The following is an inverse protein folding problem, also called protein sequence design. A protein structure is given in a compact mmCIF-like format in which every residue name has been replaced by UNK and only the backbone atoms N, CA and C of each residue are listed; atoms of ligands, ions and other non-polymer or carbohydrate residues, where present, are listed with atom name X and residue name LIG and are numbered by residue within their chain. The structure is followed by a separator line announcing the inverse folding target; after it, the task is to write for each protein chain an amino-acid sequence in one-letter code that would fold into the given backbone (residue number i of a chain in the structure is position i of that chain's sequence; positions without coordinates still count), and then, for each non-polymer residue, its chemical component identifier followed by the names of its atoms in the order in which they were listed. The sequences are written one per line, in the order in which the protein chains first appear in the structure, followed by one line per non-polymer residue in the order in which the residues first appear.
data_IF_527866619380
#
_entry.id   IF_527866619380
#
_cell.length_a   1.000
_cell.length_b   1.000
_cell.length_c   1.000
_cell.angle_alpha   90.00
_cell.angle_beta   90.00
_cell.angle_gamma   90.00
#
_symmetry.space_group_name_H-M   'P 1'
#
loop_
_entity.id
_entity.type
_entity.pdbx_description
1 polymer ?
#
# COMPACT_ATOMS: atom_id res chain seq x y z
N UNK A 1 6.85 -33.47 -3.68
CA UNK A 1 6.15 -32.27 -2.83
C UNK A 1 6.87 -32.90 -1.55
N UNK A 2 7.27 -31.90 -1.06
CA UNK A 2 8.04 -32.07 0.31
C UNK A 2 7.23 -31.89 1.45
N UNK A 3 7.42 -32.44 2.94
CA UNK A 3 6.63 -32.29 3.54
C UNK A 3 6.29 -31.15 4.25
N UNK A 4 5.21 -30.73 4.31
CA UNK A 4 4.96 -28.52 5.15
C UNK A 4 5.58 -29.00 6.49
N UNK A 5 6.34 -27.55 7.07
CA UNK A 5 6.66 -26.98 8.26
C UNK A 5 5.56 -27.91 9.66
N UNK A 6 6.52 -28.40 10.19
CA UNK A 6 6.07 -29.60 11.45
C UNK A 6 4.66 -28.65 12.22
N UNK A 7 3.96 -28.69 13.15
CA UNK A 7 3.05 -28.25 13.92
C UNK A 7 3.94 -27.49 14.64
N UNK A 8 5.07 -28.64 15.85
CA UNK A 8 5.93 -27.74 16.42
C UNK A 8 6.89 -26.69 15.71
N UNK A 9 7.56 -26.60 14.57
CA UNK A 9 7.85 -25.17 14.03
C UNK A 9 7.45 -23.98 13.88
N UNK A 10 5.89 -24.03 13.77
CA UNK A 10 5.22 -23.31 13.85
C UNK A 10 4.86 -22.72 15.02
N UNK A 11 4.60 -23.44 16.49
CA UNK A 11 4.75 -23.31 17.50
C UNK A 11 5.67 -22.52 18.15
N UNK A 12 7.18 -22.78 17.56
CA UNK A 12 7.96 -22.53 18.02
C UNK A 12 9.08 -20.71 17.32
N UNK A 13 7.86 -20.37 16.16
CA UNK A 13 7.89 -19.05 16.04
C UNK A 13 7.92 -18.01 16.85
N UNK A 14 8.02 -17.04 17.50
CA UNK A 14 8.15 -16.04 18.36
C UNK A 14 8.10 -14.73 17.71
N UNK A 15 6.78 -14.53 18.05
CA UNK A 15 6.31 -13.33 18.19
C UNK A 15 6.88 -12.45 17.24
N UNK A 16 8.17 -11.70 17.97
CA UNK A 16 8.99 -10.99 17.10
C UNK A 16 9.39 -11.16 15.85
N UNK A 17 9.63 -12.03 15.90
CA UNK A 17 10.12 -12.64 14.52
C UNK A 17 8.72 -13.08 13.39
N UNK A 18 7.53 -13.09 13.72
CA UNK A 18 6.15 -12.55 13.26
C UNK A 18 6.12 -11.34 12.45
N UNK A 19 6.53 -10.45 13.46
CA UNK A 19 6.21 -8.77 13.55
C UNK A 19 7.73 -8.30 12.48
N UNK A 20 8.84 -9.35 12.64
CA UNK A 20 9.81 -8.87 11.61
C UNK A 20 9.64 -9.02 10.00
N UNK A 21 8.97 -9.97 10.02
CA UNK A 21 8.54 -10.91 8.75
C UNK A 21 7.30 -10.13 7.74
N UNK A 22 6.61 -9.61 9.08
CA UNK A 22 5.29 -8.83 8.33
C UNK A 22 5.58 -7.32 8.22
N UNK A 23 6.75 -6.78 8.86
CA UNK A 23 7.64 -5.31 8.51
C UNK A 23 8.28 -5.72 6.98
N UNK A 24 8.99 -6.62 7.00
CA UNK A 24 9.60 -7.02 5.40
C UNK A 24 8.73 -7.02 4.60
N UNK A 25 7.22 -7.92 5.11
CA UNK A 25 5.81 -8.07 3.97
C UNK A 25 5.24 -6.63 3.46
N UNK A 26 5.54 -5.66 4.31
CA UNK A 26 5.19 -4.77 4.66
C UNK A 26 5.74 -3.63 3.73
N UNK A 27 7.19 -3.57 4.05
CA UNK A 27 8.10 -2.71 2.91
C UNK A 27 7.79 -3.65 1.58
N UNK A 28 7.50 -4.92 1.46
CA UNK A 28 6.92 -5.02 0.00
C UNK A 28 6.00 -4.55 -0.47
N UNK A 29 5.25 -3.67 0.17
CA UNK A 29 3.59 -3.22 -0.46
C UNK A 29 4.13 -1.82 -0.03
N UNK A 30 3.04 -0.88 -1.01
CA UNK A 30 2.69 0.30 -0.43
C UNK A 30 1.63 0.13 0.22
N UNK A 31 1.09 0.89 1.78
CA UNK A 31 -0.36 1.05 2.40
C UNK A 31 -1.07 1.59 1.51
N UNK A 32 -2.47 1.27 1.96
CA UNK A 32 -3.49 1.74 1.66
C UNK A 32 -4.34 1.99 2.45
N UNK A 33 -5.19 2.75 2.69
CA UNK A 33 -7.05 2.37 3.04
C UNK A 33 -7.56 1.55 3.42
N UNK A 34 -7.33 1.32 4.83
CA UNK A 34 -8.49 -0.05 4.93
C UNK A 34 -9.56 -0.57 4.61
N UNK A 35 -10.42 0.94 4.35
CA UNK A 35 -11.86 0.49 3.52
C UNK A 35 -11.42 0.13 1.92
N UNK A 36 -9.92 0.10 1.36
CA UNK A 36 -9.52 0.30 0.28
C UNK A 36 -8.82 -1.37 -0.16
N UNK A 37 -8.47 -1.64 1.43
CA UNK A 37 -7.67 -2.85 1.14
C UNK A 37 -8.44 -4.38 0.76
N UNK A 38 -9.58 -4.17 0.72
CA UNK A 38 -10.41 -5.27 0.08
C UNK A 38 -10.92 -4.86 -1.12
N UNK A 39 -10.09 -4.31 -1.95
CA UNK A 39 -9.94 -3.99 -3.44
C UNK A 39 -8.73 -4.69 -4.30
N UNK A 40 -7.60 -4.75 -3.56
CA UNK A 40 -6.36 -4.93 -3.66
C UNK A 40 -6.15 -6.62 -3.30
N UNK A 41 -5.21 -7.34 -4.68
CA UNK A 41 -5.47 -9.13 -4.33
C UNK A 41 -4.38 -9.24 -2.71
N UNK A 42 -3.62 -8.26 -2.09
CA UNK A 42 -2.59 -8.23 -1.26
C UNK A 42 -2.65 -7.40 -0.29
N UNK A 43 -4.50 -7.04 -0.39
CA UNK A 43 -4.39 -5.78 0.77
C UNK A 43 -3.82 -4.49 0.78
N UNK A 44 -3.10 -4.54 0.18
CA UNK A 44 -1.67 -3.11 -0.46
C UNK A 44 -1.42 -3.03 -2.01
N UNK A 45 -0.55 -2.12 -2.45
CA UNK A 45 -0.42 -2.33 -3.62
C UNK A 45 1.63 -2.70 -3.80
N UNK A 46 1.66 -4.24 -4.10
CA UNK A 46 3.09 -4.57 -4.54
C UNK A 46 3.89 -3.41 -5.26
N UNK A 47 5.21 -3.43 -4.58
CA UNK A 47 6.25 -2.35 -4.80
C UNK A 47 6.59 -3.27 -6.32
N UNK A 48 7.27 -2.00 -7.08
CA UNK A 48 7.44 -3.17 -8.49
C UNK A 48 6.32 -3.28 -9.45
N UNK A 49 4.87 -3.50 -8.96
CA UNK A 49 4.10 -3.31 -9.74
C UNK A 49 3.50 -2.09 -10.28
N UNK A 50 2.37 -2.10 -11.41
CA UNK A 50 1.29 -0.97 -11.10
C UNK A 50 0.03 -0.97 -11.36
N UNK A 51 -1.01 0.01 -10.92
CA UNK A 51 -2.42 -0.75 -10.69
C UNK A 51 -2.84 0.56 -11.36
N UNK A 52 -3.61 0.20 -12.40
CA UNK A 52 -4.75 0.89 -13.73
C UNK A 52 -5.78 1.00 -13.19
N UNK A 53 -6.24 2.41 -12.89
CA UNK A 53 -7.90 2.24 -12.39
C UNK A 53 -8.40 3.71 -13.57
N UNK A 54 -9.95 2.92 -13.39
CA UNK A 54 -10.52 3.09 -14.86
C UNK A 54 -11.85 3.01 -14.61
N UNK A 55 -12.93 4.58 -15.24
CA UNK A 55 -14.22 4.38 -14.72
C UNK A 55 -14.17 5.82 -14.33
N UNK A 56 -15.78 6.09 -13.45
CA UNK A 56 -16.45 7.10 -12.72
C UNK A 56 -15.54 7.32 -11.89
N UNK A 57 -14.68 8.19 -11.07
CA UNK A 57 -13.92 8.71 -10.17
C UNK A 57 -12.41 8.01 -10.01
N UNK A 58 -12.05 7.30 -11.16
CA UNK A 58 -10.82 6.74 -11.32
C UNK A 58 -9.82 7.58 -10.86
N UNK A 59 -9.65 9.04 -10.71
CA UNK A 59 -8.65 10.08 -10.16
C UNK A 59 -8.79 10.08 -8.92
N UNK A 60 -10.15 10.06 -8.44
CA UNK A 60 -10.93 9.97 -6.96
C UNK A 60 -9.96 8.79 -6.02
N UNK A 61 -9.91 7.62 -6.68
CA UNK A 61 -9.57 6.40 -5.95
C UNK A 61 -8.22 6.41 -5.97
N UNK A 62 -7.23 6.52 -7.61
CA UNK A 62 -6.33 7.23 -7.58
C UNK A 62 -5.38 7.49 -6.54
N UNK A 63 -6.13 8.96 -6.55
CA UNK A 63 -5.50 9.72 -5.06
C UNK A 63 -6.02 9.27 -3.83
N UNK A 64 -6.77 8.33 -3.98
CA UNK A 64 -7.12 7.86 -2.25
C UNK A 64 -5.93 6.91 -1.86
N UNK A 65 -5.46 5.71 -2.80
CA UNK A 65 -4.49 4.88 -3.12
C UNK A 65 -3.21 5.54 -2.33
N UNK A 66 -2.83 6.89 -3.83
CA UNK A 66 -1.77 7.84 -3.13
C UNK A 66 -1.68 7.87 -1.62
N UNK A 67 -2.59 8.56 -0.90
CA UNK A 67 -3.01 9.17 0.30
C UNK A 67 -1.79 8.58 1.72
N UNK A 68 -2.56 7.54 1.16
CA UNK A 68 -1.63 6.53 2.91
C UNK A 68 -0.40 6.49 2.53
N UNK A 69 -0.10 5.59 1.15
CA UNK A 69 1.26 6.00 0.81
C UNK A 69 1.85 7.01 1.17
N UNK A 70 1.82 8.00 0.99
CA UNK A 70 2.59 9.17 1.02
C UNK A 70 2.33 9.42 2.58
N UNK A 71 1.48 9.32 3.77
CA UNK A 71 1.51 9.38 5.19
C UNK A 71 2.46 9.00 5.61
N UNK A 72 2.36 7.67 4.88
CA UNK A 72 3.45 6.23 5.74
C UNK A 72 4.91 6.65 5.20
N UNK A 73 5.14 7.90 4.59
CA UNK A 73 6.15 8.27 4.09
C UNK A 73 6.98 7.54 2.69
N UNK A 74 6.20 7.34 2.00
CA UNK A 74 6.44 7.04 0.62
C UNK A 74 6.54 8.12 -0.24
N UNK A 75 7.38 8.31 -0.75
CA UNK A 75 7.55 9.57 -2.02
C UNK A 75 6.10 9.45 -3.18
N UNK A 76 5.69 10.07 -3.68
CA UNK A 76 4.54 10.31 -4.77
C UNK A 76 4.76 11.30 -6.16
N UNK A 77 4.61 10.76 -7.06
CA UNK A 77 4.90 11.74 -8.19
C UNK A 77 3.64 11.64 -9.05
N UNK A 78 2.63 12.95 -9.69
CA UNK A 78 2.05 12.67 -10.49
C UNK A 78 2.88 13.07 -11.79
N UNK A 79 2.51 13.13 -12.86
CA UNK A 79 2.79 12.65 -14.20
C UNK A 79 2.37 12.78 -15.18
N UNK A 80 2.28 14.08 -16.37
CA UNK A 80 1.03 14.52 -17.39
C UNK A 80 -0.10 14.50 -16.88
N UNK A 81 -0.14 15.24 -15.62
CA UNK A 81 -1.49 15.31 -14.94
C UNK A 81 -2.23 16.74 -14.73
N UNK A 82 -2.11 17.68 -15.68
CA UNK A 82 -2.27 19.08 -16.29
C UNK A 82 -3.43 19.69 -15.14
N UNK A 83 -4.72 18.79 -15.12
CA UNK A 83 -5.35 19.80 -13.80
C UNK A 83 -5.63 18.79 -12.54
N UNK A 84 -4.66 18.55 -12.03
CA UNK A 84 -4.54 17.96 -11.01
C UNK A 84 -4.70 18.98 -9.60
N UNK A 85 -5.38 18.68 -8.94
CA UNK A 85 -5.58 20.30 -7.81
C UNK A 85 -5.03 19.71 -6.80
N UNK A 86 -3.94 20.23 -6.55
CA UNK A 86 -2.50 20.32 -5.68
C UNK A 86 -2.85 20.62 -3.92
N UNK A 87 -3.91 21.67 -4.19
CA UNK A 87 -4.46 22.04 -2.53
C UNK A 87 -5.59 20.77 -2.43
N UNK A 88 -6.27 20.29 -3.32
CA UNK A 88 -7.70 19.44 -2.69
C UNK A 88 -6.67 18.01 -2.40
N UNK A 89 -5.66 17.77 -2.88
CA UNK A 89 -4.59 16.70 -2.37
C UNK A 89 -4.24 17.05 -0.88
N UNK A 90 -3.04 17.92 -0.84
CA UNK A 90 -3.04 18.61 0.33
C UNK A 90 -4.21 18.56 1.51
N UNK A 91 -5.42 18.36 1.36
CA UNK A 91 -6.66 18.99 1.76
C UNK A 91 -7.16 17.24 2.27
N UNK A 92 -6.44 16.46 1.28
CA UNK A 92 -6.77 14.92 1.82
C UNK A 92 -6.11 14.40 2.46
N UNK A 93 -5.27 15.04 2.62
CA UNK A 93 -4.23 14.75 3.41
C UNK A 93 -2.44 13.88 2.86
N UNK A 94 -2.61 14.03 1.75
CA UNK A 94 -1.61 14.20 0.91
C UNK A 94 -0.32 15.01 1.66
N UNK A 95 0.96 14.37 2.36
CA UNK A 95 1.83 14.97 2.52
C UNK A 95 3.15 15.52 1.81
N UNK A 96 2.74 16.82 1.10
CA UNK A 96 3.31 17.54 0.07
C UNK A 96 5.24 17.51 0.35
N UNK A 97 5.72 17.27 1.47
CA UNK A 97 7.24 16.94 1.57
C UNK A 97 7.72 15.72 0.98
N UNK A 98 6.57 15.09 0.76
CA UNK A 98 7.03 13.35 -0.29
C UNK A 98 5.94 13.13 -1.13
#
# INVERSE_FOLDING_TARGET
MGPGPSSAQLAAVRPAEVDALAGRAHERRLPVEETLSPLLPDGGIRRGTAVAVSGHGAMTLAMALAVEASRRGSWVAAVGMADLGVAALAERGVDLER
#
